data_IF_188620293949
#
_entry.id   IF_188620293949
#
_cell.length_a   1.000
_cell.length_b   1.000
_cell.length_c   1.000
_cell.angle_alpha   90.00
_cell.angle_beta   90.00
_cell.angle_gamma   90.00
#
_symmetry.space_group_name_H-M   'P 1'
#
loop_
_entity.id
_entity.type
_entity.pdbx_description
1 polymer ?
#
# COMPACT_ATOMS: atom_id res chain seq x y z
N UNK A 1 -28.46 15.73 -12.68
CA UNK A 1 -28.01 14.78 -11.75
C UNK A 1 -26.52 14.65 -12.68
N UNK A 2 -25.75 15.26 -13.66
CA UNK A 2 -24.21 15.42 -14.47
C UNK A 2 -23.36 15.76 -13.23
N UNK A 3 -24.03 16.61 -12.36
CA UNK A 3 -22.96 17.69 -11.47
C UNK A 3 -22.78 16.65 -10.05
N UNK A 4 -23.60 15.52 -9.76
CA UNK A 4 -23.30 14.86 -8.74
C UNK A 4 -22.42 13.63 -8.97
N UNK A 5 -22.39 13.09 -10.35
CA UNK A 5 -21.42 12.26 -10.69
C UNK A 5 -19.72 13.07 -10.79
N UNK A 6 -20.10 14.57 -11.22
CA UNK A 6 -18.71 15.38 -11.27
C UNK A 6 -18.32 15.47 -9.89
N UNK A 7 -18.67 15.52 -8.86
CA UNK A 7 -18.45 15.82 -7.63
C UNK A 7 -18.28 14.41 -7.05
N UNK A 8 -18.66 13.72 -7.00
CA UNK A 8 -17.99 12.00 -6.52
C UNK A 8 -16.71 12.20 -7.34
N UNK A 9 -16.58 11.94 -8.41
CA UNK A 9 -15.75 11.63 -9.61
C UNK A 9 -14.19 12.51 -8.45
N UNK A 10 -14.30 14.11 -8.37
CA UNK A 10 -13.60 14.87 -7.49
C UNK A 10 -12.99 14.09 -6.01
N UNK A 11 -13.91 13.52 -5.81
CA UNK A 11 -13.99 13.37 -4.17
C UNK A 11 -12.85 11.96 -4.09
N UNK A 12 -13.33 11.06 -5.21
CA UNK A 12 -12.52 9.68 -5.99
C UNK A 12 -11.45 10.06 -5.91
N UNK A 13 -11.16 11.27 -7.18
CA UNK A 13 -9.79 11.75 -7.24
C UNK A 13 -8.82 12.16 -5.92
N UNK A 14 -9.46 13.07 -5.25
CA UNK A 14 -8.87 13.62 -4.20
C UNK A 14 -8.42 12.06 -3.09
N UNK A 15 -9.72 11.11 -3.02
CA UNK A 15 -9.20 10.59 -1.82
C UNK A 15 -8.06 9.80 -2.77
N UNK A 16 -7.71 9.36 -3.77
CA UNK A 16 -6.86 8.52 -4.37
C UNK A 16 -5.54 9.80 -4.60
N UNK A 17 -5.52 10.36 -4.24
CA UNK A 17 -4.37 11.57 -4.66
C UNK A 17 -3.83 11.11 -2.95
N UNK A 18 -4.42 11.39 -1.62
CA UNK A 18 -4.11 11.44 -0.14
C UNK A 18 -3.86 10.01 -0.31
N UNK A 19 -4.36 8.56 -0.28
CA UNK A 19 -4.07 7.58 -0.46
C UNK A 19 -2.71 7.01 -0.51
N UNK A 20 -2.32 7.51 -2.12
CA UNK A 20 -1.24 7.94 -2.46
C UNK A 20 0.29 8.08 -1.66
N UNK A 21 -0.47 9.32 -1.41
CA UNK A 21 0.57 10.50 -0.73
C UNK A 21 0.97 9.69 0.59
N UNK A 22 -0.71 9.16 1.22
CA UNK A 22 0.03 8.52 2.70
C UNK A 22 1.15 7.36 2.11
N UNK A 23 0.54 6.77 1.31
CA UNK A 23 1.36 5.10 0.79
C UNK A 23 2.90 5.68 0.73
N UNK A 24 3.28 6.42 -0.45
CA UNK A 24 4.35 7.53 -0.19
C UNK A 24 5.23 7.40 1.01
N UNK A 25 4.45 8.45 1.88
CA UNK A 25 5.22 8.57 2.91
C UNK A 25 6.01 7.43 3.63
N UNK A 26 5.03 6.46 3.70
CA UNK A 26 5.02 4.97 4.14
C UNK A 26 6.28 4.02 3.64
N UNK A 27 6.05 4.40 2.19
CA UNK A 27 7.11 3.75 1.38
C UNK A 27 8.35 4.72 1.62
N UNK A 28 9.25 5.61 1.70
CA UNK A 28 10.23 6.66 2.25
C UNK A 28 10.49 5.93 3.64
N UNK A 29 9.65 5.51 4.65
CA UNK A 29 10.53 5.59 5.49
C UNK A 29 11.22 4.34 5.90
N UNK A 30 12.71 4.19 6.41
CA UNK A 30 13.15 3.37 6.27
C UNK A 30 12.72 1.92 7.21
N UNK A 31 11.83 1.58 7.55
CA UNK A 31 11.28 0.89 8.19
C UNK A 31 10.95 -0.34 7.20
N UNK A 32 11.53 -1.54 7.37
CA UNK A 32 11.02 -2.65 6.53
C UNK A 32 9.60 -3.14 7.17
N UNK A 33 9.01 -3.11 6.43
CA UNK A 33 7.72 -4.24 7.06
C UNK A 33 7.65 -5.51 6.89
N UNK A 34 8.31 -5.92 5.83
CA UNK A 34 8.43 -7.54 6.27
C UNK A 34 9.25 -7.77 7.60
N UNK A 35 10.31 -7.06 8.23
CA UNK A 35 11.02 -7.09 9.24
C UNK A 35 10.13 -6.79 10.64
N UNK A 36 9.81 -5.59 10.54
CA UNK A 36 8.21 -5.39 11.31
C UNK A 36 7.62 -7.04 11.88
N UNK A 37 6.72 -7.21 10.81
CA UNK A 37 6.20 -8.15 10.60
C UNK A 37 6.54 -9.85 11.48
N UNK A 38 7.90 -9.99 10.83
CA UNK A 38 8.49 -11.10 10.89
C UNK A 38 9.37 -10.89 12.82
N UNK A 39 9.45 -9.31 13.12
CA UNK A 39 9.61 -9.38 14.38
C UNK A 39 11.41 -9.22 14.60
N UNK A 40 11.93 -9.15 15.78
CA UNK A 40 13.15 -8.84 15.81
C UNK A 40 13.89 -9.60 15.73
N UNK A 41 13.72 -11.06 16.25
CA UNK A 41 14.37 -12.45 16.58
C UNK A 41 14.12 -13.02 15.05
N UNK A 42 13.55 -12.94 14.14
CA UNK A 42 13.17 -13.68 12.79
C UNK A 42 15.02 -13.68 12.32
N UNK A 43 15.36 -14.77 11.58
CA UNK A 43 16.20 -14.91 10.67
C UNK A 43 16.25 -14.08 9.29
N UNK A 44 17.13 -13.99 8.59
CA UNK A 44 16.82 -13.35 7.23
C UNK A 44 16.16 -14.18 6.43
N UNK A 45 16.41 -15.07 6.79
CA UNK A 45 15.18 -15.88 5.37
C UNK A 45 14.07 -16.04 5.70
N UNK A 46 13.57 -15.65 6.88
CA UNK A 46 11.99 -15.65 6.97
C UNK A 46 11.85 -14.16 7.20
N UNK A 47 12.43 -12.94 6.96
CA UNK A 47 11.94 -11.81 6.85
C UNK A 47 11.90 -11.83 5.09
N UNK A 48 12.65 -12.73 4.52
CA UNK A 48 12.42 -12.23 2.67
C UNK A 48 11.39 -13.25 2.26
N UNK A 49 10.85 -14.14 2.92
CA UNK A 49 10.12 -15.21 2.61
C UNK A 49 8.68 -14.55 3.29
N UNK A 50 8.69 -13.75 4.14
CA UNK A 50 7.80 -12.85 4.76
C UNK A 50 7.35 -11.69 3.74
N UNK A 51 8.65 -11.20 2.83
CA UNK A 51 8.59 -9.77 2.16
C UNK A 51 7.63 -10.49 0.82
N UNK A 52 8.46 -11.99 0.33
CA UNK A 52 8.03 -12.59 -1.14
C UNK A 52 6.37 -13.07 -0.74
N UNK A 53 5.58 -13.55 0.62
CA UNK A 53 4.49 -13.59 0.29
C UNK A 53 3.68 -12.34 0.55
N UNK A 54 4.11 -10.76 1.13
CA UNK A 54 3.41 -9.88 0.79
C UNK A 54 3.53 -8.93 -0.27
N UNK A 55 4.35 -9.92 -1.09
CA UNK A 55 4.92 -9.45 -2.36
C UNK A 55 5.52 -7.89 -1.92
N UNK A 56 6.14 -7.73 -0.99
CA UNK A 56 7.29 -5.98 -0.74
C UNK A 56 8.11 -5.77 -1.49
N UNK A 57 8.76 -6.92 -2.45
CA UNK A 57 9.64 -7.08 -3.55
C UNK A 57 8.79 -7.09 -4.90
N UNK A 58 7.86 -6.73 -5.13
CA UNK A 58 7.12 -6.11 -6.14
C UNK A 58 7.40 -4.52 -6.58
N UNK A 59 7.16 -4.13 -7.64
CA UNK A 59 7.56 -2.72 -7.58
C UNK A 59 6.38 -1.69 -7.16
N UNK A 60 6.68 -0.54 -6.77
CA UNK A 60 5.82 0.21 -5.94
C UNK A 60 4.06 0.40 -6.62
N UNK A 61 4.37 0.57 -7.92
CA UNK A 61 2.71 0.69 -8.47
C UNK A 61 2.11 -0.82 -8.12
N UNK A 62 2.78 -2.35 -8.30
CA UNK A 62 1.72 -3.03 -8.00
C UNK A 62 1.58 -3.33 -6.68
N UNK A 63 2.29 -2.85 -5.90
CA UNK A 63 1.94 -2.96 -4.25
C UNK A 63 1.02 -1.95 -3.94
N UNK A 64 0.70 -0.37 -4.67
CA UNK A 64 -0.27 0.12 -4.35
C UNK A 64 -1.85 0.01 -4.91
N UNK A 65 -1.46 -0.78 -6.15
CA UNK A 65 -2.44 -1.34 -6.88
C UNK A 65 -3.08 -2.56 -5.70
N UNK A 66 -2.82 -3.87 -5.25
CA UNK A 66 -3.26 -4.62 -4.27
C UNK A 66 -3.53 -3.96 -3.28
N UNK A 67 -2.88 -2.89 -2.37
CA UNK A 67 -3.55 -1.93 -1.31
C UNK A 67 -5.18 -1.50 -1.80
N UNK A 68 -4.97 -0.95 -2.88
CA UNK A 68 -6.47 -0.38 -2.96
C UNK A 68 -7.40 -0.80 -3.79
N UNK A 69 -6.58 -2.40 -4.05
CA UNK A 69 -7.42 -3.43 -4.17
C UNK A 69 -8.68 -3.90 -2.92
N UNK A 70 -7.24 -4.22 -2.04
CA UNK A 70 -7.89 -4.84 -0.26
C UNK A 70 -8.79 -3.68 0.43
N UNK A 71 -8.76 -2.32 0.17
CA UNK A 71 -8.95 -0.96 0.32
C UNK A 71 -10.75 -1.32 -0.30
N UNK A 72 -10.88 -1.48 -1.32
CA UNK A 72 -12.06 -1.74 -2.00
C UNK A 72 -12.79 -3.13 -1.76
N UNK A 73 -12.30 -4.39 -1.18
CA UNK A 73 -12.57 -5.59 -0.96
C UNK A 73 -12.89 -5.17 0.82
N UNK A 74 -12.53 -4.80 1.07
CA UNK A 74 -12.44 -4.39 2.60
C UNK A 74 -13.95 -4.41 3.55
#
# INVERSE_FOLDING_TARGET
>A
MLFLGKRLLHAGLILLGVTLICYLLLFMLPADPARQIAGRSATPEVVENIRHQLGLDLPFYQQYWRYLQGLLHG
#
